data_IF_883701685828
#
_entry.id   IF_883701685828
#
_cell.length_a   1.000
_cell.length_b   1.000
_cell.length_c   1.000
_cell.angle_alpha   90.00
_cell.angle_beta   90.00
_cell.angle_gamma   90.00
#
_symmetry.space_group_name_H-M   'P 1'
#
loop_
_entity.id
_entity.type
_entity.pdbx_description
1 polymer ?
#
# COMPACT_ATOMS: atom_id res chain seq x y z
N UNK A 1 -7.85 12.07 -8.72
CA UNK A 1 -8.54 13.00 -8.43
C UNK A 1 -8.13 14.51 -7.60
N UNK A 2 -9.26 15.26 -8.30
CA UNK A 2 -8.15 16.63 -7.83
C UNK A 2 -8.71 16.98 -6.47
N UNK A 3 -7.92 17.79 -5.15
CA UNK A 3 -8.60 18.38 -4.65
C UNK A 3 -9.52 18.95 -4.18
N UNK A 4 -10.65 19.36 -5.27
CA UNK A 4 -11.32 19.87 -5.09
C UNK A 4 -12.61 18.83 -5.35
N UNK A 5 -12.98 18.02 -6.24
CA UNK A 5 -13.15 16.41 -6.15
C UNK A 5 -13.35 15.99 -4.74
N UNK A 6 -12.63 16.12 -4.11
CA UNK A 6 -12.60 15.11 -2.69
C UNK A 6 -12.72 15.79 -1.73
N UNK A 7 -12.67 16.88 -1.55
CA UNK A 7 -13.67 17.86 -0.56
C UNK A 7 -14.98 17.94 -1.07
N UNK A 8 -15.35 18.30 -1.88
CA UNK A 8 -17.23 18.13 -2.53
C UNK A 8 -17.42 16.72 -2.18
N UNK A 9 -16.58 15.66 -2.82
CA UNK A 9 -17.60 13.74 -2.49
C UNK A 9 -17.31 13.90 -0.63
N UNK A 10 -16.36 14.10 -0.05
CA UNK A 10 -16.14 14.22 1.32
C UNK A 10 -17.16 14.81 2.58
N UNK A 11 -17.41 16.27 1.70
CA UNK A 11 -18.72 16.98 2.33
C UNK A 11 -19.97 16.04 1.74
N UNK A 12 -20.32 15.53 1.05
CA UNK A 12 -21.41 14.92 0.33
C UNK A 12 -21.45 13.37 0.69
N UNK A 13 -20.63 13.11 2.01
CA UNK A 13 -20.87 11.99 2.90
C UNK A 13 -20.75 12.14 4.57
N UNK A 14 -20.42 13.79 4.83
CA UNK A 14 -20.82 14.16 6.24
C UNK A 14 -19.09 13.67 6.75
N UNK A 15 -18.61 13.79 6.20
CA UNK A 15 -16.83 13.91 6.32
C UNK A 15 -16.46 12.35 6.99
N UNK A 16 -17.35 11.12 6.57
CA UNK A 16 -17.20 10.09 6.55
C UNK A 16 -16.58 9.24 5.59
N UNK A 17 -14.98 9.04 5.43
CA UNK A 17 -13.79 8.34 4.35
C UNK A 17 -14.23 7.36 4.10
N UNK A 18 -14.90 6.82 4.99
CA UNK A 18 -15.08 4.75 4.66
C UNK A 18 -16.44 4.90 3.78
N UNK A 19 -17.43 6.08 3.70
CA UNK A 19 -18.70 5.94 3.03
C UNK A 19 -18.61 7.08 1.67
N UNK A 20 -17.41 7.63 1.86
CA UNK A 20 -16.35 8.22 0.54
C UNK A 20 -16.26 7.08 -0.48
N UNK A 21 -15.56 6.27 0.09
CA UNK A 21 -14.64 5.36 -0.73
C UNK A 21 -15.71 3.97 -1.09
N UNK A 22 -16.45 3.84 -0.38
CA UNK A 22 -17.84 2.99 -0.78
C UNK A 22 -18.54 3.23 -1.78
N UNK A 23 -18.81 4.94 -1.80
CA UNK A 23 -19.75 4.75 -2.76
C UNK A 23 -19.31 5.09 -4.38
N UNK A 24 -17.39 5.38 -3.98
CA UNK A 24 -16.56 5.33 -5.17
C UNK A 24 -16.54 4.01 -6.02
N UNK A 25 -16.40 3.15 -5.05
CA UNK A 25 -16.64 0.97 -5.05
C UNK A 25 -18.04 1.13 -5.88
N UNK A 26 -18.75 1.12 -5.34
CA UNK A 26 -20.18 1.04 -5.63
C UNK A 26 -20.78 1.57 -6.95
N UNK A 27 -20.12 2.96 -7.24
CA UNK A 27 -20.11 3.54 -8.47
C UNK A 27 -19.59 2.78 -10.13
N UNK A 28 -19.09 1.87 -9.64
CA UNK A 28 -18.01 1.57 -10.77
C UNK A 28 -18.41 -0.64 -10.66
N UNK A 29 -18.65 -0.91 -9.81
CA UNK A 29 -18.52 -2.39 -9.09
C UNK A 29 -19.38 -3.13 -10.31
N UNK A 30 -20.63 -2.56 -10.84
CA UNK A 30 -21.12 -3.26 -11.95
C UNK A 30 -20.41 -2.94 -13.51
N UNK A 31 -20.04 -2.17 -13.42
CA UNK A 31 -19.43 -1.61 -14.84
C UNK A 31 -18.88 -3.10 -15.66
N UNK A 32 -18.61 -3.12 -17.01
CA UNK A 32 -18.05 -3.71 -17.78
C UNK A 32 -16.23 -4.13 -17.35
N UNK A 33 -15.75 -5.03 -17.32
CA UNK A 33 -14.35 -5.35 -16.91
C UNK A 33 -14.01 -4.35 -18.64
N UNK A 34 -14.47 -4.34 -19.13
CA UNK A 34 -13.18 -3.75 -20.64
C UNK A 34 -14.06 -2.30 -20.14
N UNK A 35 -14.38 -1.08 -19.52
CA UNK A 35 -15.00 -0.09 -19.30
C UNK A 35 -13.87 0.11 -17.92
N UNK A 36 -13.75 -0.63 -17.26
CA UNK A 36 -12.66 -0.13 -16.04
C UNK A 36 -11.56 -0.26 -16.41
N UNK A 37 -11.29 -1.23 -17.20
CA UNK A 37 -9.61 -1.24 -17.48
C UNK A 37 -9.43 -0.20 -19.15
N UNK A 38 -10.36 0.49 -19.55
CA UNK A 38 -10.23 1.84 -20.53
C UNK A 38 -10.21 3.07 -19.86
N UNK A 39 -11.21 3.07 -18.65
CA UNK A 39 -10.63 4.36 -17.10
C UNK A 39 -9.60 4.23 -16.53
N UNK A 40 -8.85 2.98 -16.31
CA UNK A 40 -8.11 3.04 -15.82
C UNK A 40 -6.55 3.57 -16.43
N UNK A 41 -6.66 3.04 -17.62
CA UNK A 41 -5.93 2.87 -18.85
C UNK A 41 -5.33 4.95 -19.00
N UNK A 42 -7.08 5.54 -19.32
CA UNK A 42 -7.29 6.78 -19.35
C UNK A 42 -6.44 7.89 -18.09
N UNK A 43 -6.69 6.95 -16.68
CA UNK A 43 -6.38 7.48 -15.94
C UNK A 43 -5.01 7.48 -15.50
N UNK A 44 -4.44 6.72 -15.94
CA UNK A 44 -2.69 6.19 -15.18
C UNK A 44 -1.96 7.33 -15.52
N UNK A 45 -1.95 7.97 -16.31
CA UNK A 45 -1.05 9.53 -16.72
C UNK A 45 -1.44 10.38 -15.93
N UNK A 46 -2.07 10.53 -15.01
CA UNK A 46 -2.89 11.81 -14.34
C UNK A 46 -1.77 11.73 -13.68
N UNK A 47 -1.45 13.67 -12.87
CA UNK A 47 -0.77 13.25 -12.19
C UNK A 47 -1.35 14.72 -10.80
N UNK A 48 -2.54 14.20 -11.10
CA UNK A 48 -3.68 15.19 -10.30
C UNK A 48 -3.76 13.66 -8.92
N UNK A 49 -3.57 13.96 -7.68
CA UNK A 49 -3.93 13.50 -6.04
C UNK A 49 -4.86 14.27 -5.48
N UNK A 50 -5.76 13.44 -4.58
CA UNK A 50 -6.29 13.72 -3.77
C UNK A 50 -5.39 14.85 -2.45
N UNK A 51 -5.83 15.29 -1.49
CA UNK A 51 -4.95 16.42 -0.88
C UNK A 51 -4.43 15.25 0.24
N UNK A 52 -2.99 15.23 0.61
CA UNK A 52 -2.12 14.97 1.69
C UNK A 52 -0.52 14.34 0.75
N UNK A 53 -0.09 13.94 1.41
CA UNK A 53 1.64 13.42 1.12
C UNK A 53 1.61 12.81 -0.56
N UNK A 54 2.75 13.29 -1.16
CA UNK A 54 3.03 12.41 -2.38
C UNK A 54 2.98 11.42 -1.74
N UNK A 55 4.03 11.06 -1.00
CA UNK A 55 3.93 9.48 -0.63
C UNK A 55 3.25 8.36 -0.54
N UNK A 56 2.22 9.10 0.09
CA UNK A 56 0.61 7.98 0.09
C UNK A 56 0.31 7.57 -1.02
N UNK A 57 0.38 8.50 -2.03
CA UNK A 57 0.30 8.04 -3.73
C UNK A 57 1.12 6.95 -3.80
N UNK A 58 2.26 7.29 -3.53
CA UNK A 58 3.60 5.96 -4.06
C UNK A 58 3.58 4.66 -3.46
N UNK A 59 2.71 4.87 -2.19
CA UNK A 59 2.46 3.60 -1.47
C UNK A 59 0.93 2.76 -1.81
N UNK A 60 0.05 3.86 -2.33
CA UNK A 60 -1.15 2.98 -2.86
C UNK A 60 -0.97 2.28 -4.43
N UNK A 61 -0.14 2.88 -5.20
CA UNK A 61 0.71 2.09 -6.33
C UNK A 61 1.33 0.82 -6.08
N UNK A 62 1.80 0.92 -5.23
CA UNK A 62 2.99 -0.02 -5.02
C UNK A 62 1.94 -1.04 -4.10
N UNK A 63 1.21 -0.90 -2.96
CA UNK A 63 0.62 -1.75 -2.44
C UNK A 63 -0.30 -2.33 -3.47
N UNK A 64 -1.24 -1.61 -3.89
CA UNK A 64 -2.60 -2.04 -4.64
C UNK A 64 -1.77 -2.73 -6.55
N UNK A 65 -0.85 -2.13 -6.82
CA UNK A 65 -0.29 -2.74 -7.73
C UNK A 65 0.03 -4.38 -7.22
N UNK A 66 0.82 -4.57 -6.61
CA UNK A 66 1.03 -6.00 -5.49
C UNK A 66 -0.42 -6.55 -5.15
N UNK A 67 -1.01 -6.25 -4.95
CA UNK A 67 -2.72 -6.63 -4.87
C UNK A 67 -3.35 -7.65 -5.84
N UNK A 68 -3.13 -6.47 -7.32
CA UNK A 68 -3.65 -7.14 -8.44
C UNK A 68 -2.57 -8.18 -8.98
N UNK A 69 -0.94 -8.26 -8.96
CA UNK A 69 0.25 -8.87 -9.69
C UNK A 69 0.07 -10.09 -8.92
N UNK A 70 0.28 -10.08 -7.87
CA UNK A 70 0.01 -11.61 -7.09
C UNK A 70 -0.58 -12.52 -7.25
N UNK A 71 -1.91 -12.30 -6.88
CA UNK A 71 -2.91 -13.60 -7.66
C UNK A 71 -2.76 -14.22 -8.91
N UNK A 72 -2.09 -13.41 -9.81
CA UNK A 72 -2.11 -13.55 -11.37
C UNK A 72 -0.79 -13.84 -11.34
N UNK A 73 0.33 -14.09 -10.55
CA UNK A 73 1.31 -14.98 -10.75
C UNK A 73 2.43 -14.04 -11.63
N UNK A 74 2.19 -12.60 -11.33
CA UNK A 74 2.50 -10.97 -12.48
C UNK A 74 3.62 -10.64 -11.50
N UNK A 75 4.24 -10.08 -12.03
CA UNK A 75 5.83 -9.32 -10.86
C UNK A 75 5.83 -7.72 -11.82
N UNK A 76 5.66 -6.72 -10.69
CA UNK A 76 5.44 -5.45 -10.91
C UNK A 76 7.22 -4.98 -11.14
N UNK A 77 7.60 -4.34 -11.99
CA UNK A 77 9.11 -3.86 -12.15
C UNK A 77 8.75 -2.79 -11.36
N UNK A 78 9.31 -2.13 -10.13
CA UNK A 78 9.52 -1.13 -9.22
C UNK A 78 10.88 -0.50 -8.72
N UNK A 79 11.22 0.08 -9.61
CA UNK A 79 12.89 0.59 -9.41
C UNK A 79 13.24 0.44 -7.30
N UNK A 80 14.34 0.10 -7.74
CA UNK A 80 14.91 -0.17 -5.99
C UNK A 80 14.64 1.59 -5.21
N UNK A 81 14.85 2.44 -5.87
CA UNK A 81 14.62 3.50 -5.17
C UNK A 81 12.92 4.03 -4.78
N UNK A 82 12.42 3.24 -6.00
CA UNK A 82 11.15 3.27 -5.10
C UNK A 82 10.66 2.69 -4.02
N UNK A 83 11.03 1.57 -4.12
CA UNK A 83 11.27 0.22 -2.88
C UNK A 83 11.18 0.84 -1.57
N UNK A 84 12.44 1.51 -1.55
CA UNK A 84 13.04 2.27 -0.67
C UNK A 84 12.36 3.58 0.24
N UNK A 85 12.13 4.66 -0.59
CA UNK A 85 11.28 5.78 -0.63
C UNK A 85 9.68 5.09 -0.03
N UNK A 86 9.15 4.00 -0.58
CA UNK A 86 7.76 3.10 -0.22
C UNK A 86 8.09 2.53 1.27
N UNK A 87 9.06 2.16 1.36
CA UNK A 87 9.55 1.21 2.77
C UNK A 87 9.87 2.34 4.19
N UNK A 88 10.51 3.47 3.86
CA UNK A 88 10.73 4.68 4.50
C UNK A 88 9.18 5.02 5.11
N UNK A 89 8.55 5.65 4.30
CA UNK A 89 7.06 6.26 4.38
C UNK A 89 6.31 5.09 5.20
N UNK A 90 6.04 3.60 4.61
CA UNK A 90 5.34 2.85 5.31
C UNK A 90 5.40 2.54 7.03
N UNK A 91 6.43 2.29 6.96
CA UNK A 91 7.28 1.99 8.80
C UNK A 91 6.81 3.39 9.29
N UNK A 92 6.64 4.62 8.96
CA UNK A 92 7.11 5.52 9.36
C UNK A 92 5.30 6.08 9.37
N UNK A 93 4.24 5.80 8.93
CA UNK A 93 3.22 5.87 8.89
C UNK A 93 2.10 5.27 9.95
N UNK A 94 1.46 5.74 10.71
CA UNK A 94 0.09 5.35 11.46
C UNK A 94 -1.06 5.61 10.71
N UNK A 95 -1.48 7.30 10.45
CA UNK A 95 -2.71 6.72 10.15
C UNK A 95 -3.06 6.09 8.61
N UNK A 96 -4.21 5.05 8.43
CA UNK A 96 -4.13 4.06 7.34
C UNK A 96 -3.49 3.10 7.36
N UNK A 97 -2.32 3.01 7.01
CA UNK A 97 -1.19 2.00 6.92
C UNK A 97 -0.90 1.28 7.53
N UNK A 98 -0.84 1.75 9.33
CA UNK A 98 -0.10 1.24 10.08
C UNK A 98 -0.01 0.63 10.55
N UNK A 99 1.85 0.64 9.76
CA UNK A 99 2.97 0.96 9.14
C UNK A 99 4.04 0.70 10.46
N UNK A 100 3.75 1.95 11.33
CA UNK A 100 4.45 2.56 12.23
C UNK A 100 4.33 1.37 13.53
N UNK A 101 2.82 0.58 13.82
CA UNK A 101 2.73 0.06 14.64
C UNK A 101 2.86 -1.32 14.33
N UNK A 102 2.84 -2.24 13.52
CA UNK A 102 3.09 -3.16 12.90
C UNK A 102 4.70 -3.33 12.82
N UNK A 103 5.69 -2.40 12.55
CA UNK A 103 7.20 -2.66 12.53
C UNK A 103 7.44 -2.35 14.05
N UNK A 104 6.85 -1.88 14.99
CA UNK A 104 7.69 -1.42 16.41
C UNK A 104 8.27 -2.58 16.79
N UNK A 105 9.75 -2.17 17.01
CA UNK A 105 10.71 -3.17 18.09
C UNK A 105 10.86 -4.04 16.66
N UNK A 106 10.90 -4.39 15.49
CA UNK A 106 11.19 -5.28 14.69
C UNK A 106 12.74 -4.45 13.86
N UNK A 107 13.27 -5.12 13.42
CA UNK A 107 14.59 -4.80 12.53
C UNK A 107 13.88 -5.67 11.13
N UNK A 108 14.06 -4.65 10.60
CA UNK A 108 13.17 -4.86 8.56
C UNK A 108 14.71 -4.96 8.02
N UNK A 109 14.01 -5.69 7.17
CA UNK A 109 15.82 -5.75 5.79
C UNK A 109 15.32 -6.78 5.00
N UNK A 110 16.00 -5.85 3.82
CA UNK A 110 15.30 -5.99 2.72
C UNK A 110 16.12 -6.98 1.74
N UNK A 111 16.02 -7.85 1.00
CA UNK A 111 17.04 -8.73 0.50
C UNK A 111 17.58 -8.12 -1.10
N UNK A 112 16.52 -7.62 -1.89
CA UNK A 112 16.28 -6.93 -3.20
C UNK A 112 17.02 -5.79 -3.44
N UNK A 113 16.47 -4.57 -2.17
CA UNK A 113 17.63 -3.27 -2.11
C UNK A 113 18.26 -3.35 -0.74
N UNK A 114 19.50 -2.14 -0.90
CA UNK A 114 20.38 -1.62 0.50
C UNK A 114 19.41 -1.24 1.15
N UNK A 115 18.21 -2.02 2.02
CA UNK A 115 17.59 -1.04 3.03
C UNK A 115 17.60 -2.44 4.20
N UNK A 116 17.65 -1.20 5.62
CA UNK A 116 17.54 -1.87 6.71
C UNK A 116 17.09 -0.91 7.75
N UNK A 117 15.95 -1.10 8.86
CA UNK A 117 15.40 -0.37 9.72
C UNK A 117 14.84 -0.87 10.87
N UNK A 118 14.89 -0.40 12.02
CA UNK A 118 15.06 -0.71 13.42
C UNK A 118 15.50 -1.75 14.09
N UNK A 119 15.29 -2.49 15.28
CA UNK A 119 15.93 -2.88 15.64
C UNK A 119 14.98 -3.55 16.48
N UNK A 120 15.37 -5.28 16.70
CA UNK A 120 14.85 -6.29 17.79
C UNK A 120 14.47 -7.99 16.83
N UNK A 121 13.79 -8.42 16.96
CA UNK A 121 13.78 -9.92 15.84
C UNK A 121 13.89 -9.56 14.53
N UNK A 122 14.17 -9.75 13.54
CA UNK A 122 14.52 -9.91 11.91
C UNK A 122 13.40 -10.56 11.61
N UNK A 123 12.49 -9.67 10.60
CA UNK A 123 12.12 -9.93 9.38
C UNK A 123 12.27 -9.60 7.54
N UNK A 124 12.88 -10.31 7.41
CA UNK A 124 13.48 -10.49 6.13
C UNK A 124 13.26 -11.10 4.66
N UNK A 125 13.12 -10.34 3.86
CA UNK A 125 12.51 -10.53 2.02
C UNK A 125 12.48 -9.55 1.18
N UNK A 126 12.15 -9.95 0.35
CA UNK A 126 11.50 -8.56 -0.49
C UNK A 126 11.10 -7.72 -0.36
N UNK A 127 11.18 -6.29 -0.56
CA UNK A 127 11.00 -4.69 -0.33
C UNK A 127 9.56 -4.64 -0.19
N UNK A 128 8.95 -4.85 -1.46
CA UNK A 128 7.25 -5.64 -1.87
C UNK A 128 6.96 -6.47 -0.87
N UNK A 129 7.54 -7.37 -0.19
CA UNK A 129 6.78 -8.30 0.50
C UNK A 129 6.96 -7.47 2.04
N UNK A 130 7.67 -6.71 2.30
CA UNK A 130 7.90 -6.60 4.10
C UNK A 130 6.84 -4.70 3.40
N UNK A 131 6.71 -4.33 2.53
CA UNK A 131 5.79 -2.90 2.57
C UNK A 131 4.11 -4.03 2.94
N UNK A 132 3.81 -5.04 2.11
CA UNK A 132 2.91 -5.60 2.20
C UNK A 132 2.35 -5.62 3.50
N UNK A 133 3.29 -6.71 3.91
CA UNK A 133 3.13 -7.02 5.37
C UNK A 133 3.14 -6.13 6.63
N UNK A 134 4.04 -4.86 6.65
CA UNK A 134 4.01 -3.90 7.56
C UNK A 134 2.94 -2.98 7.48
N UNK A 135 2.13 -2.85 6.36
CA UNK A 135 0.77 -2.67 5.54
C UNK A 135 -0.80 -3.56 5.76
N UNK A 136 -0.15 -4.61 6.79
CA UNK A 136 -1.76 -5.43 7.00
C UNK A 136 -2.41 -6.42 5.38
N UNK A 137 -0.86 -6.69 4.53
CA UNK A 137 -1.42 -7.61 3.40
C UNK A 137 -0.61 -9.01 3.77
N UNK A 138 -1.76 -9.72 3.77
CA UNK A 138 -0.83 -10.80 4.22
C UNK A 138 -0.19 -11.91 3.16
N UNK A 139 -1.32 -11.42 1.97
CA UNK A 139 0.18 -11.87 0.49
C UNK A 139 1.50 -11.78 0.39
N UNK A 140 1.77 -10.50 1.39
CA UNK A 140 3.57 -10.43 1.79
C UNK A 140 4.47 -11.10 3.01
N UNK A 141 3.52 -12.29 3.67
CA UNK A 141 4.16 -12.61 4.67
C UNK A 141 5.11 -14.01 4.08
N UNK A 142 4.03 -14.81 2.71
CA UNK A 142 4.82 -16.04 2.52
C UNK A 142 6.19 -15.59 1.66
N UNK A 143 6.79 -14.29 0.97
CA UNK A 143 8.08 -14.49 1.09
C UNK A 143 9.18 -14.51 2.38
N UNK A 144 8.76 -13.68 3.31
CA UNK A 144 9.18 -13.39 4.67
C UNK A 144 10.04 -14.36 5.20
N UNK A 145 10.95 -14.08 5.62
CA UNK A 145 11.74 -15.04 6.90
C UNK A 145 12.59 -14.42 8.52
N UNK A 146 12.64 -15.12 9.40
CA UNK A 146 13.63 -13.81 10.47
C UNK A 146 12.46 -14.15 11.67
N UNK A 147 12.82 -14.69 12.79
CA UNK A 147 12.39 -14.65 14.09
C UNK A 147 11.55 -13.62 14.12
N UNK A 148 11.35 -12.38 13.52
CA UNK A 148 10.47 -11.28 14.04
C UNK A 148 8.94 -11.60 13.31
N UNK A 149 9.16 -12.61 11.99
CA UNK A 149 7.62 -12.92 11.75
C UNK A 149 6.50 -13.29 11.89
N UNK A 150 6.15 -14.38 13.06
CA UNK A 150 5.32 -14.45 14.01
C UNK A 150 4.75 -13.28 14.37
N UNK A 151 5.25 -12.61 15.10
CA UNK A 151 5.55 -11.15 15.87
C UNK A 151 4.36 -10.06 14.77
N UNK A 152 5.12 -9.85 13.65
CA UNK A 152 4.71 -9.11 13.03
C UNK A 152 3.03 -9.69 11.85
N UNK A 153 3.13 -11.15 12.16
CA UNK A 153 1.96 -11.76 11.59
C UNK A 153 0.58 -11.52 12.99
N UNK A 154 1.35 -11.71 13.91
CA UNK A 154 -0.63 -11.35 14.94
C UNK A 154 -0.51 -10.09 15.43
N UNK A 155 0.45 -8.95 14.88
CA UNK A 155 -0.09 -7.97 14.65
C UNK A 155 -1.08 -7.31 13.27
N UNK A 156 -0.71 -8.04 12.75
CA UNK A 156 -2.09 -8.01 11.33
C UNK A 156 -3.92 -8.09 11.64
N UNK A 157 -4.21 -8.61 12.99
CA UNK A 157 -5.40 -8.65 13.33
C UNK A 157 -5.64 -7.71 13.11
#
# INVERSE_FOLDING_TARGET
MTPGRFISQYLGTSFRFHAMNAKGVDAHRTQPVSDLLAQFRETAKRSTAPPGPLMTMLGEAVIHGEDMARPVGKRIDISPATLVEALNYARRTAPLLHGKQRSAGLKLRATDVDWSAGEGPEVSGPAASIILAICGRAAGLGDLTGDGVDTLRQRMS
#
